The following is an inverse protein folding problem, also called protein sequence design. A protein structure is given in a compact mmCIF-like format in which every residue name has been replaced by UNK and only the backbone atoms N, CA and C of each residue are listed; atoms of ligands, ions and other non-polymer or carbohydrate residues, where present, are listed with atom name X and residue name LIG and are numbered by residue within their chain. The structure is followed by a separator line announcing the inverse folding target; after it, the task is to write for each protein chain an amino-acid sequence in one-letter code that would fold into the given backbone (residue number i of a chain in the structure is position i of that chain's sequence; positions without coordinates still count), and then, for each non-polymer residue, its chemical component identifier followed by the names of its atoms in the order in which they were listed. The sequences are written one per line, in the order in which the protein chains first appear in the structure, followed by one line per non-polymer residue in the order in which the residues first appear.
data_IF_044494884128
#
_entry.id   IF_044494884128
#
_cell.length_a   1.000
_cell.length_b   1.000
_cell.length_c   1.000
_cell.angle_alpha   90.00
_cell.angle_beta   90.00
_cell.angle_gamma   90.00
#
_symmetry.space_group_name_H-M   'P 1'
#
loop_
_entity.id
_entity.type
_entity.pdbx_description
1 polymer ?
#
# COMPACT_ATOMS: atom_id res chain seq x y z
N UNK A 1 22.04 -24.10 32.89
CA UNK A 1 20.90 -24.10 31.77
C UNK A 1 20.03 -22.78 30.49
N UNK A 2 20.72 -23.25 29.52
CA UNK A 2 20.28 -22.26 28.37
C UNK A 2 19.52 -22.09 27.88
N UNK A 3 18.02 -20.94 28.14
CA UNK A 3 16.99 -20.90 28.07
C UNK A 3 16.94 -21.64 26.65
N UNK A 4 15.52 -22.73 26.35
CA UNK A 4 15.32 -22.80 24.78
C UNK A 4 14.90 -21.25 24.53
N UNK A 5 15.39 -20.78 23.12
CA UNK A 5 14.94 -19.62 22.23
C UNK A 5 14.36 -20.52 21.28
N UNK A 6 12.45 -19.97 21.67
CA UNK A 6 11.55 -20.21 20.38
C UNK A 6 11.48 -19.29 19.46
N UNK A 7 11.25 -19.19 18.51
CA UNK A 7 11.40 -18.43 17.49
C UNK A 7 9.34 -18.06 17.40
N UNK A 8 9.41 -16.76 17.62
CA UNK A 8 7.84 -16.74 17.47
C UNK A 8 7.24 -15.21 16.94
N UNK A 9 6.79 -15.14 15.89
CA UNK A 9 6.30 -13.90 15.28
C UNK A 9 6.00 -13.73 13.79
N UNK A 10 6.57 -13.26 13.32
CA UNK A 10 6.93 -13.09 11.30
C UNK A 10 8.54 -12.63 11.38
N UNK A 11 8.81 -13.13 10.26
CA UNK A 11 10.22 -13.36 9.31
C UNK A 11 9.61 -11.86 8.42
N UNK A 12 10.12 -10.49 7.98
CA UNK A 12 10.22 -9.79 6.65
C UNK A 12 11.22 -10.45 6.39
N UNK A 13 10.76 -11.14 5.02
CA UNK A 13 11.69 -10.59 3.75
C UNK A 13 11.60 -9.62 2.91
N UNK A 14 12.91 -9.10 3.55
CA UNK A 14 13.08 -8.00 1.87
C UNK A 14 12.57 -8.28 0.76
N UNK A 15 11.47 -8.35 0.23
CA UNK A 15 11.19 -8.56 -1.20
C UNK A 15 12.32 -6.67 -1.92
N UNK A 16 13.86 -7.55 -2.08
CA UNK A 16 14.48 -6.48 -2.65
C UNK A 16 13.96 -5.82 -3.77
N UNK A 17 12.34 -6.39 -4.57
CA UNK A 17 12.40 -5.74 -6.18
C UNK A 17 10.89 -5.50 -6.08
N UNK A 18 10.89 -4.45 -6.74
CA UNK A 18 9.36 -4.41 -7.32
C UNK A 18 8.91 -5.98 -7.83
N UNK A 19 8.10 -6.69 -7.62
CA UNK A 19 7.10 -7.42 -7.97
C UNK A 19 6.61 -7.67 -9.51
N UNK A 20 6.86 -7.94 -10.91
CA UNK A 20 6.34 -7.65 -12.18
C UNK A 20 4.66 -7.83 -12.03
N UNK A 21 4.34 -7.40 -13.04
CA UNK A 21 2.75 -7.36 -13.27
C UNK A 21 2.34 -9.23 -13.49
N UNK A 22 1.44 -9.43 -12.55
CA UNK A 22 1.45 -10.57 -12.68
C UNK A 22 1.80 -12.06 -11.84
N UNK A 23 2.30 -11.26 -10.63
CA UNK A 23 2.99 -12.10 -9.51
C UNK A 23 2.30 -12.23 -8.82
N UNK A 24 2.13 -13.29 -7.88
CA UNK A 24 1.24 -13.70 -6.95
C UNK A 24 2.34 -13.36 -5.43
N UNK A 25 2.24 -12.25 -4.43
CA UNK A 25 3.50 -11.98 -3.19
C UNK A 25 4.01 -13.61 -2.92
N UNK A 26 4.95 -13.23 -2.78
CA UNK A 26 6.41 -14.73 -1.90
C UNK A 26 6.27 -14.58 -0.66
N UNK A 27 6.20 -13.72 -0.17
CA UNK A 27 6.37 -13.36 1.37
C UNK A 27 5.60 -11.66 1.73
N UNK A 28 5.12 -11.29 2.59
CA UNK A 28 4.69 -10.19 3.15
C UNK A 28 3.51 -9.39 2.26
N UNK A 29 2.35 -9.33 2.84
CA UNK A 29 1.50 -8.54 2.05
C UNK A 29 0.88 -7.22 1.44
N UNK A 30 3.01 -6.66 1.06
CA UNK A 30 3.29 -5.07 1.44
C UNK A 30 3.88 -5.20 0.08
N UNK A 31 3.14 -4.24 -0.80
CA UNK A 31 3.88 -3.86 -2.04
C UNK A 31 4.08 -2.30 -2.49
N UNK A 32 5.58 -1.66 -3.69
CA UNK A 32 5.28 -0.46 -3.71
C UNK A 32 3.98 -0.64 -4.79
N UNK A 33 3.48 0.29 -4.80
CA UNK A 33 2.11 0.96 -5.84
C UNK A 33 2.05 2.03 -6.12
N UNK A 34 1.38 2.95 -7.06
CA UNK A 34 1.54 3.88 -7.66
C UNK A 34 -0.30 4.37 -7.47
N UNK A 35 -0.25 5.75 -7.19
CA UNK A 35 -1.73 6.37 -7.62
C UNK A 35 -1.20 7.82 -8.16
N UNK A 36 -2.54 8.05 -8.87
CA UNK A 36 -2.33 9.03 -9.60
C UNK A 36 -3.72 9.88 -9.29
N UNK A 37 -3.20 11.22 -8.74
CA UNK A 37 -4.35 12.61 -8.39
C UNK A 37 -4.00 13.55 -8.72
N UNK A 38 -4.98 14.82 -8.51
CA UNK A 38 -4.84 15.94 -8.96
C UNK A 38 -3.52 16.60 -7.85
N UNK A 39 -2.71 17.29 -8.48
CA UNK A 39 -1.71 18.17 -7.96
C UNK A 39 -2.58 19.10 -6.34
N UNK A 40 -3.61 19.64 -6.70
CA UNK A 40 -4.55 20.07 -5.62
C UNK A 40 -5.26 19.20 -4.19
N UNK A 41 -5.05 18.00 -4.90
CA UNK A 41 -5.35 16.95 -3.77
C UNK A 41 -3.97 16.27 -2.99
N UNK A 42 -2.77 16.51 -3.39
CA UNK A 42 -1.64 15.60 -3.33
C UNK A 42 -1.03 16.16 -1.56
N UNK A 43 -1.04 17.40 -1.02
CA UNK A 43 -1.22 17.98 0.13
C UNK A 43 -1.87 17.20 1.16
N UNK A 44 -3.66 17.40 1.23
CA UNK A 44 -4.19 16.78 1.71
C UNK A 44 -4.66 15.56 2.42
N UNK A 45 -3.72 14.56 0.81
CA UNK A 45 -3.47 12.82 0.65
C UNK A 45 -2.33 12.82 1.85
N UNK A 46 -1.29 13.85 1.96
CA UNK A 46 0.40 13.61 2.55
C UNK A 46 0.07 13.91 4.23
N UNK A 47 -0.85 14.74 4.54
CA UNK A 47 -1.14 15.25 5.78
C UNK A 47 -2.36 14.47 6.74
N UNK A 48 -3.42 14.21 5.60
CA UNK A 48 -4.75 13.36 6.15
C UNK A 48 -4.59 12.37 5.68
N UNK A 49 -4.38 11.14 4.81
CA UNK A 49 -4.24 10.37 3.86
C UNK A 49 -5.13 10.04 3.29
N UNK A 50 -5.30 9.08 3.01
CA UNK A 50 -6.81 8.73 1.66
C UNK A 50 -8.14 8.94 2.28
N UNK A 51 -8.67 9.23 1.53
CA UNK A 51 -10.16 9.11 1.47
C UNK A 51 -10.97 8.03 0.60
N UNK A 52 -11.67 7.32 0.89
CA UNK A 52 -12.34 6.22 -0.20
C UNK A 52 -13.24 6.71 -0.74
N UNK A 53 -12.68 6.11 -2.13
CA UNK A 53 -13.94 6.75 -3.47
C UNK A 53 -14.74 6.02 -3.17
N UNK A 54 -16.08 6.68 -3.42
CA UNK A 54 -17.42 5.79 -2.83
C UNK A 54 -18.12 4.81 -3.64
N UNK A 55 -17.45 4.85 -4.67
CA UNK A 55 -17.62 2.95 -5.45
C UNK A 55 -16.44 3.16 -6.54
N UNK A 56 -16.69 1.99 -7.53
CA UNK A 56 -15.77 1.97 -8.58
C UNK A 56 -15.61 0.62 -9.17
N UNK A 57 -15.27 0.20 -10.25
CA UNK A 57 -15.16 -1.42 -10.36
C UNK A 57 -15.09 -2.32 -9.72
N UNK A 58 -14.31 -2.24 -8.37
CA UNK A 58 -14.02 -2.93 -7.13
C UNK A 58 -15.17 -2.43 -6.32
N UNK A 59 -15.97 -1.33 -6.57
CA UNK A 59 -16.27 -0.89 -5.05
C UNK A 59 -16.14 -0.06 -4.62
N UNK A 60 -16.09 0.48 -2.94
CA UNK A 60 -15.59 1.26 -2.58
C UNK A 60 -14.15 1.08 -1.92
N UNK A 61 -13.14 2.33 -1.72
CA UNK A 61 -11.84 1.81 -1.45
C UNK A 61 -10.73 2.82 -2.23
N UNK A 62 -9.32 3.02 -1.98
CA UNK A 62 -8.58 3.65 -2.60
C UNK A 62 -8.05 2.68 -3.50
N UNK A 63 -7.88 2.84 -5.07
CA UNK A 63 -7.50 2.18 -6.18
C UNK A 63 -5.61 3.02 -6.21
N UNK A 64 -5.10 1.79 -5.98
CA UNK A 64 -3.94 1.58 -6.86
C UNK A 64 -3.65 0.84 -7.69
N UNK A 65 -2.40 0.80 -8.04
CA UNK A 65 -1.34 0.27 -9.66
C UNK A 65 -0.18 -0.07 -9.54
N UNK A 66 0.38 -1.84 -9.26
CA UNK A 66 1.47 -1.57 -9.17
C UNK A 66 2.02 -1.11 -10.76
N UNK A 67 1.68 -1.12 -11.71
CA UNK A 67 1.97 -0.93 -12.93
C UNK A 67 1.70 1.36 -13.08
N UNK A 68 2.85 1.90 -13.12
CA UNK A 68 3.26 3.30 -12.37
C UNK A 68 2.32 3.62 -14.18
N UNK A 69 2.58 3.79 -15.41
CA UNK A 69 1.99 3.93 -16.64
C UNK A 69 0.51 4.02 -16.28
N UNK A 70 -0.30 3.42 -16.00
CA UNK A 70 -1.61 2.90 -15.36
C UNK A 70 -1.93 4.20 -14.43
N UNK A 71 -1.14 4.42 -13.32
CA UNK A 71 -1.29 5.63 -12.66
C UNK A 71 -1.02 6.73 -13.28
N UNK A 72 -0.41 6.81 -13.89
CA UNK A 72 0.15 8.00 -14.92
C UNK A 72 -1.30 8.77 -15.38
N UNK A 73 -2.02 8.05 -16.14
CA UNK A 73 -3.52 8.29 -16.81
C UNK A 73 -4.36 8.85 -15.68
N UNK A 74 -4.13 8.78 -14.52
CA UNK A 74 -5.37 9.58 -13.51
C UNK A 74 -4.62 10.49 -13.15
N UNK A 75 -5.50 11.55 -12.66
CA UNK A 75 -7.31 11.72 -13.76
C UNK A 75 -7.79 11.82 -14.86
N UNK A 76 -8.54 10.96 -15.28
CA UNK A 76 -8.69 11.23 -16.75
C UNK A 76 -9.19 12.35 -16.99
N UNK A 77 -8.50 12.89 -18.21
CA UNK A 77 -9.33 14.31 -19.02
C UNK A 77 -8.43 15.52 -17.66
N UNK A 78 -7.06 15.26 -17.55
CA UNK A 78 -6.60 16.64 -16.37
C UNK A 78 -5.80 16.64 -17.46
N UNK A 79 -5.25 17.87 -17.82
CA UNK A 79 -3.48 18.08 -17.82
C UNK A 79 -2.64 17.64 -17.21
N UNK A 80 -1.51 17.30 -17.73
CA UNK A 80 -0.49 16.63 -17.08
C UNK A 80 0.32 17.45 -16.51
N UNK A 81 -0.07 18.82 -16.35
CA UNK A 81 0.68 19.28 -15.23
C UNK A 81 0.07 19.48 -13.72
N UNK A 82 -1.23 19.49 -13.54
CA UNK A 82 -1.96 18.62 -12.66
C UNK A 82 -2.01 17.63 -12.26
N UNK A 83 -1.72 16.69 -13.02
CA UNK A 83 -1.50 15.70 -12.77
C UNK A 83 0.35 14.85 -11.79
N UNK A 84 -0.38 14.32 -10.60
CA UNK A 84 0.63 13.92 -9.53
C UNK A 84 0.63 12.22 -9.68
N UNK A 85 2.12 11.72 -9.30
CA UNK A 85 1.34 10.17 -9.19
C UNK A 85 2.60 9.82 -7.84
N UNK A 86 1.70 9.07 -6.64
CA UNK A 86 2.51 8.89 -5.63
C UNK A 86 2.96 7.49 -5.77
N UNK A 87 4.05 7.24 -5.32
CA UNK A 87 4.66 5.59 -4.75
C UNK A 87 4.23 5.77 -3.66
N UNK A 88 3.66 4.90 -3.51
CA UNK A 88 2.73 4.36 -1.99
C UNK A 88 3.58 2.82 -1.36
N UNK A 89 3.71 2.64 -0.62
CA UNK A 89 3.57 1.43 0.62
C UNK A 89 2.29 1.29 0.93
N UNK A 90 1.69 -0.29 0.41
CA UNK A 90 0.97 -0.73 0.53
C UNK A 90 0.42 -1.85 1.24
N UNK A 91 -0.09 -2.03 2.08
CA UNK A 91 -0.42 -3.69 2.78
C UNK A 91 -1.98 -4.17 2.79
N UNK A 92 -1.36 -5.26 1.39
CA UNK A 92 -3.05 -5.52 0.61
C UNK A 92 -3.66 -6.57 1.81
N UNK A 93 -2.90 -6.98 2.63
CA UNK A 93 -3.96 -7.86 3.94
C UNK A 93 -4.31 -9.04 2.99
N UNK A 94 -5.62 -9.78 3.43
CA UNK A 94 -6.30 -10.66 2.78
C UNK A 94 -6.65 -10.53 1.12
N UNK A 95 -6.36 -10.96 0.03
CA UNK A 95 -6.71 -9.98 -0.99
C UNK A 95 -7.78 -11.14 -1.83
N UNK A 96 -9.03 -10.61 -2.46
CA UNK A 96 -10.22 -10.95 -3.28
C UNK A 96 -9.50 -10.72 -4.70
N UNK A 97 -9.35 -12.28 -5.20
CA UNK A 97 -8.79 -11.85 -6.81
C UNK A 97 -10.96 -12.24 -7.39
N UNK A 98 -10.63 -10.80 -8.31
CA UNK A 98 -12.11 -10.66 -9.57
C UNK A 98 -11.40 -10.75 -10.82
N UNK A 99 -11.90 -12.15 -11.17
CA UNK A 99 -11.43 -12.01 -12.93
C UNK A 99 -12.36 -12.75 -13.48
N UNK A 100 -13.45 -12.25 -13.51
CA UNK A 100 -14.58 -12.40 -14.45
C UNK A 100 -15.38 -11.96 -14.20
N UNK A 101 -16.04 -11.23 -15.35
CA UNK A 101 -17.85 -10.09 -15.61
C UNK A 101 -18.54 -10.70 -14.57
N UNK A 102 -19.49 -9.66 -13.40
CA UNK A 102 -20.28 -10.36 -12.57
C UNK A 102 -19.78 -10.98 -11.70
N UNK A 103 -18.55 -11.19 -11.12
CA UNK A 103 -18.32 -11.72 -9.86
C UNK A 103 -18.99 -11.82 -9.00
N UNK A 104 -19.19 -11.90 -8.02
CA UNK A 104 -20.45 -12.10 -6.94
C UNK A 104 -19.68 -11.14 -5.72
N UNK A 105 -18.83 -11.18 -5.54
CA UNK A 105 -17.70 -10.50 -4.57
C UNK A 105 -17.17 -9.28 -4.96
N UNK A 106 -17.50 -8.76 -6.55
CA UNK A 106 -17.10 -7.57 -7.42
C UNK A 106 -16.69 -5.84 -6.45
N UNK A 107 -18.43 -5.85 -5.67
CA UNK A 107 -18.02 -4.58 -4.99
C UNK A 107 -18.20 -4.92 -3.69
N UNK A 108 -18.12 -6.18 -3.13
CA UNK A 108 -19.19 -6.48 -1.29
C UNK A 108 -17.56 -7.53 -1.07
N UNK A 109 -16.82 -7.11 -1.79
CA UNK A 109 -15.10 -7.88 -0.78
C UNK A 109 -15.01 -7.82 0.42
N UNK A 110 -15.07 -6.56 0.79
CA UNK A 110 -14.79 -5.56 1.73
C UNK A 110 -15.78 -6.48 2.85
N UNK A 111 -16.74 -6.48 2.84
CA UNK A 111 -17.99 -7.06 3.58
C UNK A 111 -17.96 -8.66 4.25
N UNK A 112 -16.80 -9.16 3.36
CA UNK A 112 -16.51 -10.50 3.51
C UNK A 112 -15.18 -10.71 3.90
N UNK A 113 -14.38 -9.91 4.65
CA UNK A 113 -13.38 -9.78 5.74
C UNK A 113 -12.42 -9.70 4.68
N UNK A 114 -12.36 -9.24 3.30
CA UNK A 114 -11.14 -9.48 2.84
C UNK A 114 -10.21 -7.43 2.65
N UNK A 115 -9.16 -7.29 2.71
CA UNK A 115 -9.02 -5.96 2.97
C UNK A 115 -8.39 -5.40 1.33
N UNK A 116 -8.15 -6.06 0.84
CA UNK A 116 -8.07 -5.60 -0.60
C UNK A 116 -8.86 -6.79 -2.04
N UNK A 117 -9.24 -6.23 -2.86
CA UNK A 117 -9.72 -6.53 -3.85
C UNK A 117 -8.63 -6.47 -5.69
N UNK A 118 -8.00 -7.11 -6.13
CA UNK A 118 -7.42 -7.57 -7.04
C UNK A 118 -8.11 -8.05 -8.43
N UNK A 119 -8.11 -7.04 -9.29
CA UNK A 119 -8.16 -7.88 -11.10
C UNK A 119 -6.91 -7.70 -11.55
N UNK A 120 -6.87 -9.81 -12.03
CA UNK A 120 -5.48 -9.66 -12.88
C UNK A 120 -5.32 -9.03 -13.89
N UNK A 121 -4.15 -8.76 -14.07
CA UNK A 121 -3.59 -8.62 -15.85
C UNK A 121 -4.07 -9.96 -16.86
N UNK A 122 -4.88 -9.22 -18.19
CA UNK A 122 -5.31 -10.08 -18.88
C UNK A 122 -6.57 -10.85 -18.25
N UNK A 123 -7.48 -10.12 -17.18
CA UNK A 123 -8.76 -11.27 -16.77
C UNK A 123 -9.23 -11.38 -17.95
N UNK A 124 -10.71 -11.82 -17.67
CA UNK A 124 -12.00 -11.57 -18.47
C UNK A 124 -13.04 -10.98 -17.99
N UNK A 125 -12.74 -9.81 -17.54
CA UNK A 125 -13.06 -8.70 -16.96
C UNK A 125 -13.35 -7.67 -18.03
N UNK A 126 -14.42 -7.55 -18.68
CA UNK A 126 -14.73 -6.82 -20.17
C UNK A 126 -14.62 -5.21 -19.75
N UNK A 127 -15.02 -4.96 -18.56
CA UNK A 127 -14.99 -3.47 -18.34
C UNK A 127 -13.61 -2.42 -17.91
N UNK A 128 -12.38 -3.58 -18.10
CA UNK A 128 -11.27 -3.36 -18.34
C UNK A 128 -10.51 -3.51 -19.52
N UNK A 129 -10.91 -2.79 -20.43
CA UNK A 129 -9.95 -2.45 -21.96
C UNK A 129 -8.98 -2.54 -22.02
N UNK A 130 -8.00 -2.07 -21.38
CA UNK A 130 -6.56 -1.63 -21.40
C UNK A 130 -6.03 -3.65 -20.77
N UNK A 131 -6.61 -4.13 -20.47
CA UNK A 131 -6.14 -5.10 -19.70
C UNK A 131 -5.31 -5.36 -18.99
N UNK A 132 -4.83 -3.91 -18.37
CA UNK A 132 -4.06 -3.99 -16.88
C UNK A 132 -4.84 -4.25 -15.62
N UNK A 133 -4.19 -4.62 -14.69
CA UNK A 133 -4.45 -4.84 -13.43
C UNK A 133 -4.45 -3.66 -12.89
N UNK A 134 -5.59 -3.82 -11.62
CA UNK A 134 -6.51 -2.90 -10.51
C UNK A 134 -6.56 -3.45 -9.08
N UNK A 135 -6.26 -2.96 -8.36
CA UNK A 135 -6.35 -2.90 -6.64
C UNK A 135 -7.04 -1.87 -6.20
N UNK A 136 -7.49 -2.39 -5.57
CA UNK A 136 -8.62 -1.30 -4.59
C UNK A 136 -8.35 -1.55 -3.19
N UNK A 137 -7.74 -0.70 -2.16
CA UNK A 137 -8.01 -0.95 -0.57
C UNK A 137 -8.98 -0.53 -0.11
N UNK A 138 -9.53 -1.65 0.63
CA UNK A 138 -10.72 -1.09 1.55
C UNK A 138 -10.16 -0.05 2.69
N UNK A 139 -9.43 -0.09 3.35
CA UNK A 139 -8.60 0.74 4.53
C UNK A 139 -7.75 1.35 4.42
N UNK A 140 -7.77 3.45 4.23
CA UNK A 140 -6.72 3.87 3.61
C UNK A 140 -5.27 3.60 5.02
N UNK A 141 -5.69 3.43 5.80
CA UNK A 141 -4.70 3.14 6.90
C UNK A 141 -3.58 2.45 6.73
N UNK A 142 -4.02 1.50 5.65
CA UNK A 142 -3.03 0.24 5.08
C UNK A 142 -1.93 0.90 3.93
N UNK A 143 -1.86 2.30 3.60
CA UNK A 143 -1.56 3.11 2.73
C UNK A 143 -1.02 3.84 3.16
N UNK A 144 0.63 3.84 3.23
CA UNK A 144 1.85 5.25 3.07
C UNK A 144 2.26 5.88 2.09
N UNK A 145 1.71 6.96 1.91
CA UNK A 145 2.83 8.05 0.73
C UNK A 145 4.29 7.74 1.32
N UNK A 146 5.06 7.60 0.32
CA UNK A 146 6.60 7.45 0.34
C UNK A 146 7.15 8.25 -0.56
N UNK A 147 6.73 8.82 -1.50
CA UNK A 147 7.45 9.90 -2.39
C UNK A 147 5.93 10.12 -3.44
N UNK A 148 6.73 11.08 -4.52
CA UNK A 148 6.33 11.47 -5.42
C UNK A 148 7.03 11.10 -6.87
N UNK A 149 6.52 9.96 -6.99
CA UNK A 149 7.28 9.76 -8.74
C UNK A 149 7.00 10.53 -9.71
N UNK A 150 6.20 11.30 -9.97
CA UNK A 150 5.54 11.74 -10.91
C UNK A 150 5.08 13.13 -10.65
N UNK A 151 6.02 14.18 -11.16
CA UNK A 151 5.09 15.64 -11.45
C UNK A 151 5.50 16.85 -12.09
N UNK A 152 4.70 17.38 -13.40
CA UNK A 152 5.02 18.16 -13.67
C UNK A 152 5.56 19.11 -13.19
N UNK A 153 5.30 20.01 -12.26
CA UNK A 153 5.65 21.13 -11.75
C UNK A 153 6.63 20.93 -10.65
N UNK A 154 7.69 21.31 -11.25
CA UNK A 154 9.42 21.31 -10.27
C UNK A 154 9.35 21.86 -8.99
N UNK A 155 8.45 22.71 -8.49
CA UNK A 155 8.28 23.75 -7.31
C UNK A 155 7.54 22.66 -6.24
N UNK A 156 6.33 22.37 -7.12
CA UNK A 156 5.67 21.33 -6.40
C UNK A 156 6.37 19.84 -5.96
N UNK A 157 6.94 19.46 -6.95
CA UNK A 157 7.63 18.44 -6.83
C UNK A 157 8.61 18.31 -5.15
N UNK A 158 9.22 19.37 -5.71
CA UNK A 158 10.01 19.19 -4.11
C UNK A 158 9.34 20.07 -2.51
N UNK A 159 8.03 20.66 -2.82
CA UNK A 159 7.28 21.29 -1.93
C UNK A 159 7.08 19.67 -1.32
N UNK A 160 5.91 18.60 -1.83
CA UNK A 160 5.50 17.67 -1.35
C UNK A 160 6.23 16.65 -1.51
N UNK A 161 7.74 16.44 -1.75
CA UNK A 161 8.96 15.51 -1.16
C UNK A 161 9.46 15.98 0.49
N UNK A 162 9.65 17.17 0.60
CA UNK A 162 9.75 17.61 1.74
C UNK A 162 8.70 17.76 2.72
N UNK A 163 7.09 18.13 2.55
CA UNK A 163 6.09 17.43 3.28
C UNK A 163 6.19 16.19 3.37
N UNK A 164 6.53 15.05 2.90
CA UNK A 164 6.29 13.17 2.95
C UNK A 164 7.99 13.06 3.63
N UNK A 165 8.51 13.94 3.52
CA UNK A 165 9.64 13.60 5.00
C UNK A 165 9.90 13.73 6.03
N UNK A 166 9.03 14.69 6.37
CA UNK A 166 9.06 15.60 7.54
C UNK A 166 7.80 14.78 8.07
N UNK A 167 6.93 14.01 7.23
CA UNK A 167 5.54 13.47 8.23
C UNK A 167 6.44 11.71 8.47
N UNK A 168 6.88 11.47 7.62
CA UNK A 168 7.73 9.97 7.87
C UNK A 168 8.82 10.29 9.19
N UNK A 169 9.56 11.17 9.30
CA UNK A 169 10.26 11.77 10.23
C UNK A 169 9.80 11.50 11.69
N UNK A 170 8.31 12.20 11.72
CA UNK A 170 7.72 12.50 12.67
C UNK A 170 6.79 11.37 13.43
N UNK A 171 6.96 9.92 12.38
CA UNK A 171 6.77 8.67 12.73
C UNK A 171 7.44 7.53 12.92
N UNK A 172 8.41 8.27 13.30
CA UNK A 172 9.16 7.25 13.85
C UNK A 172 9.38 6.25 15.23
N UNK A 173 10.02 5.28 15.30
CA UNK A 173 9.73 3.98 16.19
C UNK A 173 10.34 3.99 17.41
N UNK A 174 9.40 4.43 18.40
CA UNK A 174 11.18 3.69 19.52
C UNK A 174 11.49 2.57 20.16
N UNK A 175 10.53 1.60 19.15
CA UNK A 175 10.91 -0.20 19.18
C UNK A 175 12.02 -0.57 18.76
N UNK A 176 12.31 -0.09 17.27
CA UNK A 176 13.16 -0.76 16.58
C UNK A 176 14.73 0.31 15.96
N UNK A 177 14.90 1.26 17.12
CA UNK A 177 15.63 2.50 17.06
C UNK A 177 16.34 2.82 15.60
N UNK A 178 15.47 2.31 14.16
CA UNK A 178 15.84 2.81 13.09
C UNK A 178 15.13 3.89 12.20
N UNK A 179 15.96 4.98 12.35
CA UNK A 179 15.31 6.06 11.22
C UNK A 179 15.32 5.40 9.80
N UNK A 180 14.03 4.46 9.73
CA UNK A 180 13.82 4.43 8.34
C UNK A 180 12.94 5.50 8.12
N UNK A 181 12.97 5.78 6.73
CA UNK A 181 12.08 6.40 6.02
C UNK A 181 11.22 6.19 5.90
N UNK A 182 10.54 5.13 6.88
CA UNK A 182 9.41 4.88 7.02
C UNK A 182 8.46 4.20 8.06
N UNK A 183 7.10 4.86 8.32
CA UNK A 183 6.67 4.36 9.26
C UNK A 183 5.64 3.19 9.79
N UNK A 184 5.59 2.62 10.93
CA UNK A 184 5.06 0.81 11.21
C UNK A 184 3.99 1.01 12.20
N UNK A 185 3.31 0.24 12.06
CA UNK A 185 2.17 -0.69 12.97
C UNK A 185 2.76 -1.32 14.02
N UNK A 186 2.87 -0.90 15.20
CA UNK A 186 3.27 -1.20 16.53
C UNK A 186 1.93 -1.82 16.55
N UNK A 187 2.58 -3.58 16.47
CA UNK A 187 1.62 -4.83 17.25
C UNK A 187 2.12 -5.27 18.73
N UNK A 188 1.08 -5.99 19.43
CA UNK A 188 1.66 -6.80 20.41
C UNK A 188 2.17 -8.16 20.07
N UNK A 189 3.07 -8.89 20.36
CA UNK A 189 3.31 -10.28 20.01
C UNK A 189 2.58 -11.23 21.02
N UNK A 190 1.16 -12.41 20.11
CA UNK A 190 0.48 -13.08 20.08
C UNK A 190 1.10 -14.18 21.68
N UNK A 191 2.49 -14.02 21.92
CA UNK A 191 2.81 -15.37 22.79
C UNK A 191 3.82 -14.59 23.98
N UNK A 192 4.55 -13.48 23.66
CA UNK A 192 4.98 -12.82 25.16
C UNK A 192 4.46 -11.74 25.80
N UNK A 193 3.46 -11.06 24.80
CA UNK A 193 2.55 -10.11 24.85
C UNK A 193 3.60 -8.88 25.16
N UNK A 194 4.94 -8.67 24.48
CA UNK A 194 5.87 -7.36 24.17
C UNK A 194 4.89 -7.16 23.11
N UNK A 195 5.30 -5.36 23.03
CA UNK A 195 4.99 -4.72 21.86
C UNK A 195 5.93 -4.62 20.87
N UNK A 196 6.31 -4.69 19.43
CA UNK A 196 6.40 -5.97 18.36
C UNK A 196 5.94 -4.83 16.97
N UNK A 197 7.75 -4.23 16.48
CA UNK A 197 7.51 -3.90 15.58
C UNK A 197 7.75 -4.74 14.28
N UNK A 198 6.89 -4.68 13.17
CA UNK A 198 6.76 -5.73 11.83
C UNK A 198 8.14 -5.52 11.29
N UNK A 199 8.95 -4.15 11.35
CA UNK A 199 9.87 -4.49 10.57
C UNK A 199 11.19 -4.68 11.15
N UNK A 200 10.96 -5.06 12.67
CA UNK A 200 11.86 -6.00 13.29
C UNK A 200 12.66 -6.68 12.59
N UNK A 201 14.27 -7.25 12.27
CA UNK A 201 14.31 -8.47 11.76
C UNK A 201 14.36 -9.71 11.97
N UNK A 202 13.94 -9.90 13.15
CA UNK A 202 13.29 -10.87 13.71
C UNK A 202 12.75 -10.45 15.67
N UNK A 203 11.66 -11.02 15.77
CA UNK A 203 11.30 -10.79 16.94
C UNK A 203 12.08 -12.17 17.67
N UNK A 204 12.65 -12.15 18.81
CA UNK A 204 12.51 -13.49 19.48
C UNK A 204 12.13 -13.43 21.44
N UNK A 205 10.76 -14.34 21.28
CA UNK A 205 10.33 -14.64 23.03
C UNK A 205 11.64 -15.03 23.78
N UNK A 206 11.94 -14.61 24.51
CA UNK A 206 12.52 -14.93 25.80
C UNK A 206 11.85 -15.96 26.22
N UNK A 207 11.42 -16.82 27.06
CA UNK A 207 10.80 -17.80 27.77
C UNK A 207 11.25 -17.61 29.17
N UNK A 208 9.89 -16.31 29.84
CA UNK A 208 10.07 -16.61 31.53
C UNK A 208 10.43 -18.28 31.74
#
# INVERSE_FOLDING_TARGET
MAGMVYFSGWRTSEDSKSLPEGEKPKSGRLYTMYHGTNINNARAIITGGFQPSRGGLLGKGVYVSRNIEKAKCYPLQTDKKLQVVFKLRVNVGKVKKIDSDNHPLQKSWSQNGYDCAWIPPHSNVKAIKSGREEDCVWDPSRITVMDVAVCGDKSKHQELRALIRKQLIAEGCELCEINTEEPHDIQDCWQCGSRICPFEREHVCMST
#
